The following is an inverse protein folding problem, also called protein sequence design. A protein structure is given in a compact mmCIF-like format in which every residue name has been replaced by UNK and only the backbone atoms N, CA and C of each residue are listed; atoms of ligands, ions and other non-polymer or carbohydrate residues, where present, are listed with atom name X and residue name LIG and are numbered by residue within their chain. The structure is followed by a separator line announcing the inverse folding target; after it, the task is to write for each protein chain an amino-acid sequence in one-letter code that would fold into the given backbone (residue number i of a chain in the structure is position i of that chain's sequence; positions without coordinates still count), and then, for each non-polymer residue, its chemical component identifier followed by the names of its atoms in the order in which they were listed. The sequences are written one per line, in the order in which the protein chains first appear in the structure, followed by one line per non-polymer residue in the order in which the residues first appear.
data_IF_815922927059
#
_entry.id   IF_815922927059
#
_cell.length_a   1.000
_cell.length_b   1.000
_cell.length_c   1.000
_cell.angle_alpha   90.00
_cell.angle_beta   90.00
_cell.angle_gamma   90.00
#
_symmetry.space_group_name_H-M   'P 1'
#
loop_
_entity.id
_entity.type
_entity.pdbx_description
1 polymer ?
#
# COMPACT_ATOMS: atom_id res chain seq x y z
N UNK A 1 -31.08 7.21 -0.66
CA UNK A 1 -29.79 7.33 -1.14
C UNK A 1 -28.61 7.15 0.09
N UNK A 2 -27.35 6.95 -0.31
CA UNK A 2 -26.24 6.75 0.72
C UNK A 2 -25.65 7.90 0.03
N UNK A 3 -25.23 8.61 0.95
CA UNK A 3 -24.31 9.76 0.79
C UNK A 3 -23.16 9.86 1.77
N UNK A 4 -21.62 9.45 1.66
CA UNK A 4 -20.95 9.37 2.02
C UNK A 4 -20.58 10.85 2.98
N UNK A 5 -20.66 10.27 4.38
CA UNK A 5 -20.37 11.29 5.03
C UNK A 5 -19.69 12.91 5.00
N UNK A 6 -21.20 13.62 4.14
CA UNK A 6 -21.15 15.15 4.13
C UNK A 6 -22.32 15.36 4.02
N UNK A 7 -22.90 14.99 4.91
CA UNK A 7 -24.02 16.11 5.06
C UNK A 7 -23.92 18.12 5.93
N UNK A 8 -24.55 18.41 5.70
CA UNK A 8 -24.62 19.39 6.68
C UNK A 8 -25.27 19.04 7.97
N UNK A 9 -24.19 19.73 9.17
CA UNK A 9 -24.88 19.88 10.55
C UNK A 9 -25.61 21.09 10.21
N UNK A 10 -27.30 20.78 10.75
CA UNK A 10 -28.03 22.14 10.94
C UNK A 10 -27.47 22.87 12.38
N UNK A 11 -26.44 22.09 13.25
CA UNK A 11 -25.95 23.20 14.79
C UNK A 11 -24.75 24.16 13.97
N UNK A 12 -24.38 23.58 12.87
CA UNK A 12 -22.97 24.41 12.23
C UNK A 12 -22.49 24.52 10.98
N UNK A 13 -23.84 24.80 10.57
CA UNK A 13 -23.74 25.81 9.17
C UNK A 13 -22.70 25.42 8.04
N UNK A 14 -21.85 24.45 8.23
CA UNK A 14 -20.98 23.85 7.22
C UNK A 14 -21.54 22.85 6.32
N UNK A 15 -20.52 23.54 4.90
CA UNK A 15 -21.52 22.60 3.55
C UNK A 15 -20.81 21.59 3.58
N UNK A 16 -20.99 20.76 2.85
CA UNK A 16 -20.69 19.39 2.29
C UNK A 16 -19.15 19.80 2.24
N UNK A 17 -18.59 18.58 2.78
CA UNK A 17 -16.91 18.41 2.33
C UNK A 17 -15.91 19.35 3.17
N UNK A 18 -16.60 20.85 3.67
CA UNK A 18 -15.42 21.61 4.70
C UNK A 18 -15.63 20.97 6.06
N UNK A 19 -15.90 20.44 6.47
CA UNK A 19 -16.05 19.27 7.40
C UNK A 19 -14.73 18.81 7.70
N UNK A 20 -14.65 18.01 6.71
CA UNK A 20 -13.27 16.66 6.10
C UNK A 20 -11.92 17.57 6.72
N UNK A 21 -12.22 18.77 6.10
CA UNK A 21 -10.75 19.86 6.26
C UNK A 21 -10.38 20.58 7.82
N UNK A 22 -11.85 21.10 8.23
CA UNK A 22 -11.98 21.16 9.61
C UNK A 22 -11.16 20.61 10.77
N UNK A 23 -12.02 19.66 10.87
CA UNK A 23 -11.69 18.12 11.83
C UNK A 23 -10.33 17.97 12.27
N UNK A 24 -9.14 18.50 11.32
CA UNK A 24 -7.48 17.94 11.62
C UNK A 24 -7.18 19.03 11.84
N UNK A 25 -7.34 20.20 12.52
CA UNK A 25 -6.99 21.56 12.82
C UNK A 25 -6.04 22.48 11.83
N UNK A 26 -5.85 23.16 12.36
CA UNK A 26 -4.73 24.66 11.54
C UNK A 26 -3.96 23.59 11.02
N UNK A 27 -3.88 24.14 9.60
CA UNK A 27 -2.96 23.83 8.50
C UNK A 27 -3.15 23.03 7.39
N UNK A 28 -3.56 23.34 6.03
CA UNK A 28 -4.12 22.41 5.32
C UNK A 28 -5.17 21.26 5.17
N UNK A 29 -5.14 21.22 3.63
CA UNK A 29 -6.25 19.89 4.05
C UNK A 29 -5.14 18.40 4.32
N UNK A 30 -6.14 17.98 5.33
CA UNK A 30 -5.79 17.08 6.16
C UNK A 30 -6.70 15.76 5.98
N UNK A 31 -6.52 14.77 5.95
CA UNK A 31 -7.07 13.35 5.81
C UNK A 31 -8.35 12.82 7.07
N UNK A 32 -9.12 12.52 7.69
CA UNK A 32 -9.83 11.69 8.26
C UNK A 32 -9.25 10.16 8.20
N UNK A 33 -8.50 10.00 9.67
CA UNK A 33 -7.90 8.40 10.26
C UNK A 33 -9.23 7.94 10.09
N UNK A 34 -10.25 8.18 10.89
CA UNK A 34 -11.15 7.24 11.08
C UNK A 34 -12.47 7.01 10.16
N UNK A 35 -12.63 5.99 9.69
CA UNK A 35 -14.29 6.10 8.60
C UNK A 35 -15.03 6.50 9.16
N UNK A 36 -15.89 7.71 8.57
CA UNK A 36 -16.97 7.85 8.85
C UNK A 36 -18.48 6.76 8.44
N UNK A 37 -18.67 6.64 9.88
CA UNK A 37 -19.87 5.76 9.93
C UNK A 37 -20.59 5.69 8.83
N UNK A 38 -21.23 4.89 7.94
CA UNK A 38 -22.15 4.67 6.85
C UNK A 38 -23.12 5.50 7.19
N UNK A 39 -23.51 6.60 6.47
CA UNK A 39 -24.82 7.47 7.38
C UNK A 39 -25.48 7.28 6.37
N UNK A 40 -26.95 6.51 6.52
CA UNK A 40 -28.08 5.99 5.58
C UNK A 40 -28.87 7.52 5.37
N UNK A 41 -29.45 7.71 4.54
CA UNK A 41 -30.74 8.60 4.36
C UNK A 41 -32.07 7.71 3.32
N UNK A 42 -32.74 8.01 4.38
CA UNK A 42 -34.30 7.70 3.53
C UNK A 42 -35.62 9.01 3.60
N UNK A 43 -35.57 9.69 2.57
CA UNK A 43 -36.69 10.68 2.82
C UNK A 43 -38.02 10.03 1.59
N UNK A 44 -39.33 10.51 2.42
CA UNK A 44 -40.41 10.39 1.36
C UNK A 44 -41.15 11.57 0.50
N UNK A 45 -40.62 11.54 -0.63
CA UNK A 45 -40.67 12.41 -1.49
C UNK A 45 -41.75 13.23 -1.80
N UNK A 46 -42.93 12.04 -1.99
CA UNK A 46 -44.31 12.48 -1.83
C UNK A 46 -44.54 13.85 -0.53
N UNK A 47 -44.22 13.58 0.67
CA UNK A 47 -44.48 14.25 1.80
C UNK A 47 -43.25 15.01 2.36
N UNK A 48 -42.04 14.96 1.76
CA UNK A 48 -40.99 15.64 1.96
C UNK A 48 -40.40 15.92 0.68
N UNK A 49 -40.72 16.91 -0.11
CA UNK A 49 -39.71 16.95 -1.93
C UNK A 49 -38.57 17.96 -1.29
N UNK A 50 -38.58 18.88 -0.36
CA UNK A 50 -36.97 19.23 0.23
C UNK A 50 -35.72 18.64 0.75
N UNK A 51 -36.15 16.89 1.01
CA UNK A 51 -35.84 16.30 1.95
C UNK A 51 -34.97 16.32 3.50
N UNK A 52 -35.87 17.21 4.02
CA UNK A 52 -35.68 18.42 5.10
C UNK A 52 -35.54 16.76 6.34
N UNK A 53 -36.47 15.70 5.93
CA UNK A 53 -36.97 15.37 7.73
C UNK A 53 -36.02 13.61 7.17
N UNK A 54 -34.92 12.93 7.49
CA UNK A 54 -34.49 11.68 6.99
C UNK A 54 -35.03 11.10 8.34
N UNK A 55 -35.55 9.80 7.61
CA UNK A 55 -36.29 8.98 8.43
C UNK A 55 -35.07 7.50 8.72
N UNK A 56 -33.95 7.90 8.19
CA UNK A 56 -33.37 6.45 7.86
C UNK A 56 -33.05 6.04 9.38
N UNK A 57 -33.04 4.78 10.13
CA UNK A 57 -32.34 4.62 10.84
C UNK A 57 -31.34 5.06 11.13
N UNK A 58 -31.14 5.59 12.97
CA UNK A 58 -29.74 6.19 13.22
C UNK A 58 -28.58 4.89 13.92
N UNK A 59 -27.31 4.75 13.77
CA UNK A 59 -26.92 3.90 14.40
C UNK A 59 -26.71 4.29 15.69
N UNK A 60 -27.25 3.60 16.74
CA UNK A 60 -26.90 3.78 18.53
C UNK A 60 -28.38 4.82 18.85
N UNK A 61 -29.11 5.45 17.80
CA UNK A 61 -30.25 6.30 18.32
C UNK A 61 -31.13 5.76 19.05
N UNK A 62 -32.01 6.43 20.39
CA UNK A 62 -32.84 6.16 21.07
C UNK A 62 -34.26 6.78 20.52
N UNK A 63 -33.99 7.02 18.99
CA UNK A 63 -35.20 7.79 18.38
C UNK A 63 -36.14 6.41 18.35
N UNK A 64 -38.07 6.80 18.85
CA UNK A 64 -38.69 5.92 18.58
C UNK A 64 -39.76 6.47 17.32
N UNK A 65 -39.36 7.17 16.75
CA UNK A 65 -40.14 7.40 15.42
C UNK A 65 -39.86 7.21 14.25
N UNK A 66 -38.68 5.71 14.04
CA UNK A 66 -39.17 4.89 12.93
C UNK A 66 -40.47 4.26 13.14
N UNK A 67 -41.01 4.40 12.41
CA UNK A 67 -42.32 3.62 12.17
C UNK A 67 -41.99 2.30 11.33
N UNK A 68 -42.98 1.02 12.09
CA UNK A 68 -42.47 -0.21 11.21
C UNK A 68 -42.48 -0.06 9.90
N UNK A 69 -43.10 0.43 9.09
CA UNK A 69 -43.00 0.77 7.66
C UNK A 69 -41.55 1.40 7.25
N UNK A 70 -41.23 2.30 7.88
CA UNK A 70 -39.88 3.28 7.41
C UNK A 70 -38.71 1.84 7.33
N UNK A 71 -38.53 1.37 8.75
CA UNK A 71 -37.72 0.13 9.09
C UNK A 71 -37.63 -1.05 7.73
N UNK A 72 -38.81 -1.36 7.32
CA UNK A 72 -39.16 -2.28 6.51
C UNK A 72 -38.99 -1.88 5.08
N UNK A 73 -38.75 -0.94 4.84
CA UNK A 73 -38.84 0.06 2.98
C UNK A 73 -37.22 0.42 3.44
N UNK A 74 -37.13 0.56 4.52
CA UNK A 74 -35.16 0.54 4.44
C UNK A 74 -34.29 -0.20 4.15
N UNK A 75 -34.81 -1.27 4.95
CA UNK A 75 -34.46 -2.97 4.69
C UNK A 75 -34.43 -3.37 3.42
N UNK A 76 -35.34 -3.14 2.83
CA UNK A 76 -35.69 -3.46 1.31
C UNK A 76 -34.98 -2.98 0.63
N UNK A 77 -34.85 -0.96 0.80
CA UNK A 77 -33.59 -0.73 0.05
C UNK A 77 -32.37 -1.14 -0.38
N UNK A 78 -31.88 -1.32 1.72
CA UNK A 78 -30.70 -1.89 1.26
C UNK A 78 -30.33 -3.12 0.54
N UNK A 79 -31.26 -3.84 0.87
CA UNK A 79 -31.17 -5.11 -0.09
C UNK A 79 -31.30 -5.28 -1.55
N UNK A 80 -32.24 -3.90 -2.32
CA UNK A 80 -31.87 -3.65 -3.44
C UNK A 80 -30.98 -2.99 -4.09
N UNK A 81 -30.17 -2.33 -2.70
CA UNK A 81 -28.71 -1.37 -3.09
C UNK A 81 -27.63 -2.47 -3.20
N UNK A 82 -27.31 -3.35 -2.18
CA UNK A 82 -26.73 -4.34 -2.06
C UNK A 82 -26.90 -5.43 -3.65
N UNK A 83 -27.99 -5.78 -4.35
CA UNK A 83 -28.10 -6.45 -5.31
C UNK A 83 -27.40 -6.11 -6.24
N UNK A 84 -28.17 -4.55 -6.46
CA UNK A 84 -27.37 -3.90 -7.47
C UNK A 84 -25.90 -3.43 -7.68
N UNK A 85 -25.66 -3.08 -6.52
CA UNK A 85 -23.93 -3.43 -5.86
C UNK A 85 -23.02 -4.58 -6.41
N UNK A 86 -23.84 -5.71 -6.64
CA UNK A 86 -23.48 -7.13 -6.62
C UNK A 86 -23.32 -7.09 -8.10
N UNK A 87 -24.60 -6.69 -8.93
CA UNK A 87 -24.66 -6.91 -9.96
C UNK A 87 -24.08 -5.90 -10.98
N UNK A 88 -23.68 -4.39 -10.48
CA UNK A 88 -23.25 -3.56 -11.31
C UNK A 88 -21.43 -3.32 -10.86
N UNK A 89 -20.95 -4.43 -9.52
CA UNK A 89 -19.57 -3.73 -9.47
C UNK A 89 -19.31 -5.99 -9.84
N UNK A 90 -18.54 -5.99 -10.64
CA UNK A 90 -18.06 -7.08 -10.73
C UNK A 90 -17.89 -7.87 -9.54
N UNK A 91 -17.20 -9.14 -9.38
CA UNK A 91 -16.37 -9.28 -8.41
C UNK A 91 -14.61 -9.24 -8.41
N UNK A 92 -14.61 -9.34 -9.92
CA UNK A 92 -13.54 -8.25 -9.84
C UNK A 92 -13.45 -6.42 -9.81
N UNK A 93 -12.95 -6.05 -9.02
CA UNK A 93 -12.24 -4.58 -8.77
C UNK A 93 -12.41 -4.02 -9.56
N UNK A 94 -13.00 -4.16 -11.08
CA UNK A 94 -12.09 -3.05 -12.06
C UNK A 94 -12.81 -2.01 -11.97
N UNK A 95 -11.99 -1.19 -11.97
CA UNK A 95 -11.63 0.06 -11.61
C UNK A 95 -12.72 0.74 -12.26
N UNK A 96 -12.97 2.02 -11.82
CA UNK A 96 -13.82 2.81 -12.24
C UNK A 96 -13.69 3.46 -13.66
N UNK A 97 -14.59 3.77 -14.90
CA UNK A 97 -14.26 4.20 -15.35
C UNK A 97 -13.23 5.09 -15.93
N UNK A 98 -12.48 5.57 -14.80
CA UNK A 98 -11.32 6.62 -14.98
C UNK A 98 -10.22 5.69 -14.98
N UNK A 99 -10.12 4.33 -14.50
CA UNK A 99 -8.61 3.66 -13.92
C UNK A 99 -8.52 3.22 -15.71
N UNK A 100 -9.27 3.77 -16.83
CA UNK A 100 -8.45 3.32 -18.50
C UNK A 100 -7.90 4.71 -18.01
N UNK A 101 -7.72 5.65 -17.81
CA UNK A 101 -6.85 6.87 -17.27
C UNK A 101 -5.91 7.23 -16.11
N UNK A 102 -5.51 5.62 -15.49
CA UNK A 102 -4.18 5.59 -14.92
C UNK A 102 -3.29 5.56 -15.90
N UNK A 103 -2.61 6.81 -15.56
CA UNK A 103 -1.40 7.17 -16.25
C UNK A 103 -0.97 5.99 -16.31
N UNK A 104 -0.64 4.94 -17.20
CA UNK A 104 0.33 4.28 -18.22
C UNK A 104 1.70 5.33 -17.65
N UNK A 105 2.66 4.59 -17.15
CA UNK A 105 3.97 5.32 -17.28
C UNK A 105 4.29 5.83 -19.02
N UNK A 106 4.19 6.88 -18.80
CA UNK A 106 4.10 7.78 -20.10
C UNK A 106 5.25 6.92 -20.76
N UNK A 107 5.30 6.39 -22.18
CA UNK A 107 6.70 6.24 -22.81
C UNK A 107 6.77 7.45 -23.33
N UNK A 108 6.18 8.97 -22.84
CA UNK A 108 6.43 10.24 -22.87
C UNK A 108 7.87 10.84 -22.46
N UNK A 109 8.92 11.53 -23.18
CA UNK A 109 9.44 11.84 -23.05
C UNK A 109 9.92 12.30 -21.51
N UNK A 110 11.22 11.51 -21.26
CA UNK A 110 11.40 11.54 -19.80
C UNK A 110 11.80 12.95 -19.59
N UNK A 111 11.64 13.60 -18.48
CA UNK A 111 11.99 14.28 -18.20
C UNK A 111 13.82 14.80 -17.62
N UNK A 112 14.40 15.68 -18.00
CA UNK A 112 15.65 15.40 -17.73
C UNK A 112 16.10 14.89 -16.54
N UNK A 113 17.43 13.74 -15.78
CA UNK A 113 17.11 13.56 -14.93
C UNK A 113 17.55 15.00 -14.17
N UNK A 114 17.53 14.96 -12.63
CA UNK A 114 17.82 16.03 -12.17
C UNK A 114 19.02 16.48 -11.91
N UNK A 115 19.51 17.56 -11.73
CA UNK A 115 20.56 17.72 -11.90
C UNK A 115 21.84 17.15 -10.60
N UNK A 116 22.73 16.71 -11.07
CA UNK A 116 23.72 15.66 -10.02
C UNK A 116 23.84 16.76 -8.80
N UNK A 117 23.63 17.81 -8.71
CA UNK A 117 24.21 18.35 -8.00
C UNK A 117 22.54 18.75 -6.54
N UNK A 118 21.15 18.56 -7.10
CA UNK A 118 20.37 19.07 -6.21
C UNK A 118 20.19 17.19 -6.19
N UNK A 119 20.44 16.35 -6.83
CA UNK A 119 20.18 14.79 -6.07
C UNK A 119 21.20 14.22 -5.29
N UNK A 120 22.57 14.81 -5.00
CA UNK A 120 23.38 15.39 -3.96
C UNK A 120 23.13 16.02 -2.74
N UNK A 121 22.53 16.80 -3.04
CA UNK A 121 21.53 17.78 -1.50
C UNK A 121 20.53 17.04 -0.93
N UNK A 122 19.63 16.16 -2.05
CA UNK A 122 18.26 15.55 -1.46
C UNK A 122 18.55 14.35 -1.10
N UNK A 123 19.69 13.68 -1.36
CA UNK A 123 20.66 12.23 -1.04
C UNK A 123 21.48 12.54 0.76
N UNK A 124 21.89 13.87 0.81
CA UNK A 124 22.43 14.52 1.90
C UNK A 124 21.48 14.41 2.83
N UNK A 125 20.31 14.75 2.62
CA UNK A 125 19.26 15.42 3.71
C UNK A 125 18.34 14.10 4.01
N UNK A 126 18.66 12.90 3.37
CA UNK A 126 18.16 11.56 4.14
C UNK A 126 16.82 11.44 2.81
N UNK A 127 16.72 11.76 1.62
CA UNK A 127 15.69 11.55 0.93
C UNK A 127 15.58 10.51 -0.31
N UNK A 128 16.80 10.74 -0.29
CA UNK A 128 16.81 9.15 -1.11
C UNK A 128 17.40 7.94 -0.39
N UNK A 129 16.81 6.86 -1.10
CA UNK A 129 17.68 5.29 -0.85
C UNK A 129 18.90 5.54 -1.10
N UNK A 130 19.94 5.52 -0.25
CA UNK A 130 21.38 4.95 -0.13
C UNK A 130 21.90 4.27 0.04
N UNK A 131 22.11 3.32 -0.80
CA UNK A 131 23.31 2.09 -0.08
C UNK A 131 24.75 2.41 0.76
N UNK A 132 24.58 2.50 1.88
CA UNK A 132 25.54 3.06 2.44
C UNK A 132 26.95 1.82 2.21
N UNK A 133 26.68 0.96 1.94
CA UNK A 133 27.71 -0.72 2.38
C UNK A 133 28.18 -0.60 0.41
N UNK A 134 27.39 0.43 -0.68
CA UNK A 134 28.51 -0.30 -1.75
C UNK A 134 27.73 -1.66 -2.28
N UNK A 135 28.02 -2.20 -3.89
CA UNK A 135 27.41 -3.35 -4.15
C UNK A 135 27.95 -4.62 -2.93
N UNK A 136 27.15 -5.43 -3.13
CA UNK A 136 27.74 -6.54 -2.24
C UNK A 136 29.10 -7.19 -2.65
N UNK A 137 30.09 -6.53 -1.75
CA UNK A 137 31.51 -7.07 -1.36
C UNK A 137 31.56 -8.44 -1.96
N UNK A 138 32.66 -9.08 -3.28
CA UNK A 138 32.78 -10.22 -3.50
C UNK A 138 32.12 -10.64 -4.56
N UNK A 139 31.75 -9.84 -5.52
CA UNK A 139 31.36 -10.35 -6.71
C UNK A 139 30.13 -11.99 -6.41
N UNK A 140 29.42 -11.62 -5.17
CA UNK A 140 28.68 -12.83 -5.19
C UNK A 140 27.21 -13.02 -5.88
N UNK A 141 27.68 -14.22 -7.09
CA UNK A 141 26.85 -14.41 -8.19
C UNK A 141 25.22 -14.85 -7.70
N UNK A 142 24.22 -14.26 -7.52
CA UNK A 142 22.71 -15.17 -7.43
C UNK A 142 22.56 -15.88 -8.36
N UNK A 143 22.99 -15.99 -9.71
CA UNK A 143 23.56 -16.67 -10.64
C UNK A 143 22.12 -18.04 -10.51
N UNK A 144 20.61 -17.76 -11.60
CA UNK A 144 19.77 -19.33 -11.19
C UNK A 144 18.67 -19.15 -10.34
N UNK A 145 19.24 -18.08 -9.52
CA UNK A 145 18.11 -17.55 -8.15
C UNK A 145 17.00 -16.84 -8.43
N UNK A 146 16.00 -17.19 -7.88
CA UNK A 146 14.87 -16.14 -8.55
C UNK A 146 14.22 -15.19 -7.62
N UNK A 147 13.44 -14.10 -7.60
CA UNK A 147 13.15 -13.27 -6.71
C UNK A 147 11.55 -12.57 -7.53
N UNK A 148 10.41 -13.00 -6.45
CA UNK A 148 9.51 -11.97 -6.61
C UNK A 148 9.43 -10.66 -5.68
N UNK A 149 8.86 -9.91 -6.61
CA UNK A 149 8.61 -8.38 -6.30
C UNK A 149 7.36 -8.31 -6.38
N UNK A 150 6.40 -7.91 -4.72
CA UNK A 150 4.81 -7.84 -5.06
C UNK A 150 4.62 -6.54 -4.95
N UNK A 151 4.23 -6.09 -5.69
CA UNK A 151 3.74 -4.57 -5.88
C UNK A 151 1.58 -4.59 -5.53
N UNK A 152 1.28 -3.30 -5.33
CA UNK A 152 0.35 -3.10 -5.19
C UNK A 152 -1.03 -2.61 -6.78
N UNK A 153 -2.05 -3.04 -6.85
CA UNK A 153 -2.91 -2.73 -7.65
C UNK A 153 -3.75 -1.56 -7.63
N UNK A 154 -3.93 -0.96 -6.28
CA UNK A 154 -4.34 0.15 -6.05
C UNK A 154 -4.11 1.52 -6.35
N UNK A 155 -4.54 2.37 -7.13
CA UNK A 155 -4.02 3.62 -7.90
C UNK A 155 -4.59 4.89 -6.93
N UNK A 156 -5.70 5.06 -6.06
CA UNK A 156 -6.02 6.05 -6.32
C UNK A 156 -6.74 6.05 -4.57
N UNK A 157 -6.07 7.32 -3.86
CA UNK A 157 -6.87 7.85 -2.55
C UNK A 157 -8.01 7.73 -2.97
N UNK A 158 -8.56 7.66 -1.35
CA UNK A 158 -10.39 7.77 -1.35
C UNK A 158 -10.70 9.30 -1.62
N UNK A 159 -9.64 10.12 -1.85
CA UNK A 159 -9.86 11.66 -2.37
C UNK A 159 -9.35 11.79 -3.65
N UNK A 160 -9.39 10.67 -4.57
CA UNK A 160 -9.55 11.07 -5.77
C UNK A 160 -8.49 11.42 -6.36
N UNK A 161 -7.30 11.11 -5.56
CA UNK A 161 -5.68 11.75 -5.85
C UNK A 161 -5.02 10.44 -6.22
N UNK A 162 -4.48 10.60 -7.41
CA UNK A 162 -3.48 9.41 -8.31
C UNK A 162 -2.62 8.76 -7.28
N UNK A 163 -1.77 7.86 -6.88
CA UNK A 163 -1.35 6.91 -5.95
C UNK A 163 -0.79 5.48 -6.32
N UNK A 164 -0.33 4.83 -5.51
CA UNK A 164 0.19 3.26 -6.48
C UNK A 164 1.24 2.73 -5.27
N UNK A 165 2.21 2.13 -6.15
CA UNK A 165 3.74 1.84 -5.75
C UNK A 165 4.31 3.00 -6.02
N UNK A 166 5.33 3.21 -5.02
CA UNK A 166 6.21 4.33 -4.70
C UNK A 166 7.54 3.84 -5.60
N UNK A 167 7.52 4.16 -6.45
CA UNK A 167 8.73 3.67 -7.91
C UNK A 167 10.05 2.98 -7.57
N UNK A 168 10.63 4.34 -6.39
CA UNK A 168 12.00 3.78 -5.59
C UNK A 168 12.15 2.07 -4.52
N UNK A 169 10.74 2.25 -4.60
CA UNK A 169 10.76 0.57 -3.43
C UNK A 169 10.01 -0.85 -4.19
N UNK A 170 10.27 -0.59 -4.98
CA UNK A 170 10.28 -1.63 -6.56
C UNK A 170 11.53 -1.50 -7.23
N UNK A 171 11.56 -0.47 -7.59
CA UNK A 171 12.98 -0.29 -8.58
C UNK A 171 14.87 -0.63 -7.98
N UNK A 172 14.98 -0.10 -6.90
CA UNK A 172 15.75 -0.36 -5.94
C UNK A 172 16.06 -1.71 -6.13
N UNK A 173 15.13 -2.67 -4.91
CA UNK A 173 15.51 -3.62 -4.57
C UNK A 173 15.87 -4.96 -5.94
N UNK A 174 14.80 -4.20 -7.22
CA UNK A 174 14.58 -5.18 -8.47
C UNK A 174 16.15 -4.71 -9.19
N UNK A 175 16.72 -3.85 -9.11
CA UNK A 175 17.53 -4.04 -9.68
C UNK A 175 19.08 -4.33 -8.84
N UNK A 176 18.63 -4.32 -7.28
CA UNK A 176 19.97 -4.99 -6.79
C UNK A 176 19.71 -6.39 -6.94
N UNK A 177 18.83 -6.99 -7.03
CA UNK A 177 18.45 -8.44 -6.98
C UNK A 177 18.89 -8.81 -9.13
N UNK A 178 18.48 -7.96 -9.81
CA UNK A 178 18.81 -8.34 -11.07
C UNK A 178 20.73 -7.87 -11.26
N UNK A 179 21.33 -7.31 -10.86
CA UNK A 179 22.48 -6.84 -10.89
C UNK A 179 23.37 -7.48 -10.25
N UNK A 180 23.07 -8.67 -9.21
CA UNK A 180 23.16 -10.02 -8.41
C UNK A 180 23.16 -10.89 -9.37
N UNK A 181 22.75 -11.06 -10.40
CA UNK A 181 22.46 -12.09 -11.28
C UNK A 181 20.86 -12.88 -11.37
N UNK A 182 20.21 -12.57 -10.45
CA UNK A 182 18.94 -13.51 -10.07
C UNK A 182 17.86 -12.68 -11.42
N UNK A 183 16.93 -13.83 -11.38
CA UNK A 183 15.41 -13.41 -12.12
C UNK A 183 14.55 -12.48 -11.31
N UNK A 184 14.13 -11.86 -11.95
CA UNK A 184 13.09 -11.30 -10.74
C UNK A 184 11.68 -10.49 -11.89
N UNK A 185 10.84 -11.41 -11.37
CA UNK A 185 9.84 -11.74 -11.64
C UNK A 185 8.22 -10.31 -10.84
N UNK A 186 7.84 -9.32 -11.26
CA UNK A 186 6.66 -8.93 -10.48
C UNK A 186 5.56 -9.10 -10.84
N UNK A 187 4.85 -9.10 -9.28
CA UNK A 187 3.45 -10.01 -9.45
C UNK A 187 2.61 -8.61 -8.37
N UNK A 188 1.33 -8.33 -8.78
CA UNK A 188 0.40 -8.46 -7.42
C UNK A 188 -1.04 -8.75 -7.36
N UNK A 189 -1.56 -8.63 -5.92
CA UNK A 189 -2.73 -9.59 -5.89
C UNK A 189 -3.71 -9.89 -6.65
N UNK A 190 -3.63 -9.29 -7.98
CA UNK A 190 -4.40 -9.50 -9.12
C UNK A 190 -4.15 -9.54 -10.61
N UNK A 191 -2.68 -9.13 -10.52
CA UNK A 191 -2.05 -9.39 -11.86
C UNK A 191 -2.21 -8.02 -12.73
N UNK A 192 -1.91 -7.97 -14.04
CA UNK A 192 -2.15 -6.51 -14.96
C UNK A 192 -1.32 -5.86 -14.15
N UNK A 193 -1.74 -4.40 -14.20
CA UNK A 193 -1.30 -2.77 -14.22
C UNK A 193 -0.68 -2.49 -12.78
N UNK A 194 0.07 -2.40 -12.21
CA UNK A 194 1.11 -1.50 -11.49
C UNK A 194 0.79 -0.34 -11.37
N UNK A 195 0.00 0.24 -10.81
CA UNK A 195 -0.02 1.58 -10.65
C UNK A 195 1.40 2.37 -10.14
N UNK A 196 2.40 3.57 -10.82
CA UNK A 196 2.91 4.12 -9.93
C UNK A 196 2.77 5.52 -9.45
N UNK A 197 2.96 5.37 -8.21
CA UNK A 197 2.94 7.16 -7.76
C UNK A 197 3.32 7.92 -8.32
N UNK A 198 2.87 9.29 -9.07
CA UNK A 198 3.35 10.29 -9.79
C UNK A 198 4.17 10.93 -9.00
N UNK A 199 3.80 10.88 -7.68
CA UNK A 199 4.71 11.85 -6.55
C UNK A 199 6.22 11.14 -6.75
N UNK A 200 6.46 9.97 -6.86
CA UNK A 200 7.42 8.80 -6.12
C UNK A 200 8.59 9.51 -7.49
N UNK A 201 8.14 9.80 -8.82
CA UNK A 201 8.94 10.17 -10.42
C UNK A 201 9.07 11.05 -10.53
N UNK A 202 8.49 12.41 -9.60
CA UNK A 202 9.36 13.46 -9.64
C UNK A 202 10.68 13.75 -9.30
N UNK A 203 11.11 14.80 -9.92
CA UNK A 203 12.64 14.99 -10.08
C UNK A 203 13.44 15.34 -8.27
N UNK A 204 12.83 15.49 -7.87
CA UNK A 204 12.93 15.58 -6.15
C UNK A 204 12.87 14.40 -5.54
N UNK A 205 12.19 13.62 -5.93
CA UNK A 205 12.35 12.36 -4.85
C UNK A 205 12.14 11.23 -5.59
N UNK A 206 13.05 11.44 -7.04
CA UNK A 206 13.26 9.92 -8.04
C UNK A 206 14.70 10.12 -7.66
N UNK A 207 15.08 8.54 -7.62
CA UNK A 207 16.46 7.56 -7.23
C UNK A 207 16.53 7.18 -8.73
N UNK A 208 18.15 7.01 -8.49
CA UNK A 208 18.72 6.43 -9.94
C UNK A 208 18.53 5.26 -10.36
N UNK A 209 18.03 4.73 -9.86
CA UNK A 209 17.12 3.23 -10.34
C UNK A 209 15.84 4.02 -10.88
N UNK A 210 15.08 4.83 -10.57
CA UNK A 210 13.87 5.44 -10.77
C UNK A 210 14.83 5.98 -12.55
N UNK A 211 15.24 6.42 -12.21
CA UNK A 211 16.09 6.55 -14.29
C UNK A 211 16.33 5.57 -14.83
N UNK A 212 16.21 4.53 -14.01
CA UNK A 212 16.98 3.38 -15.02
C UNK A 212 15.45 2.56 -15.17
N UNK A 213 14.77 2.60 -14.61
CA UNK A 213 12.97 1.72 -14.67
C UNK A 213 12.25 2.79 -15.84
N UNK A 214 12.76 4.55 -15.90
CA UNK A 214 12.23 5.18 -16.82
C UNK A 214 12.74 4.55 -17.98
N UNK A 215 13.74 4.54 -18.08
CA UNK A 215 14.66 3.77 -19.77
C UNK A 215 14.47 2.08 -19.93
N UNK A 216 14.02 0.97 -19.38
CA UNK A 216 13.83 0.20 -19.35
C UNK A 216 12.53 -0.72 -19.65
N UNK A 217 12.39 -0.78 -21.21
CA UNK A 217 11.43 -1.40 -21.61
C UNK A 217 10.65 -2.42 -21.07
N UNK A 218 11.53 -3.66 -20.82
CA UNK A 218 11.46 -4.73 -20.22
C UNK A 218 10.10 -4.51 -18.90
N UNK A 219 11.47 -3.73 -17.66
CA UNK A 219 10.48 -3.75 -16.22
C UNK A 219 9.60 -2.49 -16.71
N UNK A 220 9.41 -1.87 -17.73
CA UNK A 220 7.41 -1.04 -17.68
C UNK A 220 6.96 -2.11 -18.35
N UNK A 221 7.01 -3.35 -19.10
CA UNK A 221 6.30 -4.16 -19.64
C UNK A 221 5.48 -4.62 -18.36
N UNK A 222 6.57 -5.40 -17.52
CA UNK A 222 5.95 -6.47 -16.59
C UNK A 222 5.91 -5.08 -15.51
N UNK A 223 5.59 -3.82 -15.69
CA UNK A 223 4.67 -3.36 -14.96
C UNK A 223 3.79 -2.96 -14.97
N UNK A 224 3.47 -3.13 -16.50
CA UNK A 224 1.93 -2.84 -17.16
C UNK A 224 0.96 -4.03 -16.98
N UNK A 225 1.46 -5.09 -16.89
CA UNK A 225 0.90 -6.12 -17.04
C UNK A 225 2.06 -7.21 -16.18
N UNK A 226 2.12 -7.38 -14.72
CA UNK A 226 2.72 -7.99 -13.93
C UNK A 226 1.77 -9.52 -13.51
N UNK A 227 2.41 -9.96 -13.08
CA UNK A 227 1.36 -11.71 -12.67
C UNK A 227 0.51 -11.48 -11.40
N UNK A 228 -0.67 -12.51 -11.62
CA UNK A 228 -1.34 -12.34 -10.24
C UNK A 228 -0.43 -13.26 -9.34
N UNK A 229 -0.68 -13.01 -7.53
CA UNK A 229 0.19 -13.62 -7.11
C UNK A 229 -0.57 -14.87 -6.79
N UNK A 230 -2.10 -14.99 -6.74
CA UNK A 230 -2.99 -16.00 -6.91
C UNK A 230 -2.26 -17.55 -7.72
N UNK A 231 -1.65 -16.99 -9.01
CA UNK A 231 -1.77 -18.02 -10.37
C UNK A 231 0.02 -18.69 -10.24
N UNK A 232 1.11 -17.76 -8.63
CA UNK A 232 1.79 -18.44 -8.67
C UNK A 232 2.36 -19.35 -8.00
N UNK A 233 3.50 -20.45 -7.67
CA UNK A 233 3.74 -21.09 -6.83
C UNK A 233 4.44 -20.38 -6.08
N UNK A 234 4.78 -20.03 -5.13
CA UNK A 234 5.53 -18.98 -4.15
C UNK A 234 6.72 -20.02 -4.25
N UNK A 235 6.71 -21.10 -4.13
CA UNK A 235 7.43 -22.25 -3.90
C UNK A 235 9.06 -22.30 -4.69
N UNK A 236 8.59 -21.83 -6.41
CA UNK A 236 9.88 -21.69 -7.00
C UNK A 236 10.37 -20.26 -6.87
N UNK A 237 10.68 -19.38 -5.96
CA UNK A 237 11.31 -18.25 -5.53
C UNK A 237 12.03 -18.48 -4.25
N UNK A 238 12.98 -17.89 -4.59
CA UNK A 238 14.28 -17.86 -3.03
C UNK A 238 14.04 -16.63 -2.13
N UNK A 239 13.30 -15.68 -2.77
CA UNK A 239 12.94 -14.28 -1.92
C UNK A 239 11.35 -13.98 -2.70
N UNK A 240 11.12 -13.27 -1.89
CA UNK A 240 9.66 -12.53 -1.78
C UNK A 240 9.93 -11.11 -1.26
N UNK A 241 9.90 -10.23 -1.77
CA UNK A 241 10.00 -8.87 -1.75
C UNK A 241 8.23 -8.15 -2.00
N UNK A 242 8.40 -7.30 -0.84
CA UNK A 242 6.51 -6.60 -0.64
C UNK A 242 7.11 -4.89 -0.55
N UNK A 243 7.15 -4.39 -1.97
CA UNK A 243 7.19 -3.32 -1.97
C UNK A 243 5.82 -2.29 -1.50
N UNK A 244 6.00 -1.47 -1.01
CA UNK A 244 4.99 -0.64 -0.42
C UNK A 244 4.46 0.51 -1.63
N UNK A 245 4.24 1.84 -0.70
CA UNK A 245 3.67 3.06 -1.55
C UNK A 245 2.19 3.02 -0.90
N UNK A 246 1.32 4.46 -1.44
CA UNK A 246 0.01 4.26 -0.29
C UNK A 246 -0.93 3.48 -1.31
N UNK A 247 -0.57 2.48 -2.24
CA UNK A 247 -1.62 1.46 -2.65
C UNK A 247 -1.52 0.49 -2.06
N UNK A 248 -0.25 0.03 -1.57
CA UNK A 248 -0.46 -1.32 -0.45
C UNK A 248 -1.24 -1.03 0.76
N UNK A 249 -1.84 -0.07 1.18
CA UNK A 249 -3.09 0.41 2.41
C UNK A 249 -3.98 -0.08 1.74
N UNK A 250 -4.10 -0.06 0.87
CA UNK A 250 -6.20 -0.66 -0.05
C UNK A 250 -5.99 -2.17 0.03
N UNK A 251 -4.78 -2.74 -0.51
CA UNK A 251 -4.76 -4.10 -1.41
C UNK A 251 -4.38 -5.29 -0.54
N UNK A 252 -2.98 -4.73 0.02
CA UNK A 252 -2.17 -5.92 0.80
C UNK A 252 -2.89 -6.49 1.78
N UNK A 253 -3.45 -5.92 3.10
CA UNK A 253 -4.18 -6.42 3.74
C UNK A 253 -5.47 -7.32 3.80
N UNK A 254 -5.83 -6.65 2.51
CA UNK A 254 -7.53 -7.55 1.99
C UNK A 254 -7.18 -8.73 1.25
N UNK A 255 -5.84 -9.03 0.77
CA UNK A 255 -5.28 -9.86 -0.24
C UNK A 255 -5.28 -11.23 0.63
N UNK A 256 -6.49 -11.90 -0.02
CA UNK A 256 -6.62 -13.22 0.49
C UNK A 256 -4.98 -14.78 -0.23
N UNK A 257 -4.74 -14.33 -1.65
CA UNK A 257 -3.76 -14.42 -2.31
C UNK A 257 -2.50 -14.24 -1.66
N UNK A 258 -2.19 -13.15 -1.74
CA UNK A 258 -1.06 -12.75 -1.14
C UNK A 258 -0.91 -13.28 0.76
N UNK A 259 -1.61 -13.29 1.55
CA UNK A 259 -1.64 -14.06 2.75
C UNK A 259 -1.32 -15.23 2.74
N UNK A 260 -2.02 -16.27 1.81
CA UNK A 260 -1.51 -17.38 1.33
C UNK A 260 -0.47 -17.83 0.76
N UNK A 261 0.35 -16.87 -0.56
CA UNK A 261 1.37 -17.04 -0.52
C UNK A 261 2.55 -16.95 0.65
N UNK A 262 2.29 -15.76 1.22
CA UNK A 262 3.25 -15.24 2.54
C UNK A 262 3.76 -16.36 3.32
N UNK A 263 2.11 -16.96 3.48
CA UNK A 263 1.86 -18.28 4.92
C UNK A 263 2.96 -19.28 4.20
N UNK A 264 2.57 -19.41 2.29
CA UNK A 264 3.64 -20.85 2.64
C UNK A 264 5.08 -20.34 2.09
N UNK A 265 5.66 -19.33 1.50
CA UNK A 265 6.52 -18.60 1.31
C UNK A 265 7.63 -19.00 2.45
N UNK A 266 6.78 -18.41 4.12
CA UNK A 266 7.85 -18.53 5.27
C UNK A 266 7.58 -19.83 5.82
N UNK A 267 6.55 -20.76 5.55
CA UNK A 267 6.45 -22.30 6.23
C UNK A 267 7.68 -23.18 5.45
N UNK A 268 8.21 -22.67 3.84
CA UNK A 268 9.19 -23.14 2.85
C UNK A 268 11.44 -22.34 3.41
N UNK A 269 10.50 -21.66 4.67
CA UNK A 269 11.85 -20.98 5.13
C UNK A 269 12.40 -19.65 3.94
N UNK A 270 11.73 -19.24 2.92
CA UNK A 270 12.29 -18.38 1.90
C UNK A 270 12.21 -17.49 2.92
N UNK A 271 13.18 -16.34 1.59
CA UNK A 271 13.43 -15.15 2.29
C UNK A 271 12.14 -14.44 2.34
N UNK A 272 11.89 -13.46 3.22
CA UNK A 272 10.74 -12.87 3.01
C UNK A 272 11.20 -11.22 3.65
N UNK A 273 11.12 -9.94 2.53
CA UNK A 273 11.16 -8.96 2.77
C UNK A 273 10.07 -7.63 2.14
N UNK A 274 10.86 -6.58 2.75
CA UNK A 274 9.39 -5.17 2.16
C UNK A 274 9.71 -3.82 3.47
N UNK A 275 9.24 -3.08 2.12
CA UNK A 275 9.68 -1.58 2.95
C UNK A 275 8.24 -1.00 3.09
N UNK A 276 8.31 0.13 3.78
CA UNK A 276 7.34 1.07 3.99
C UNK A 276 5.81 0.26 4.45
N UNK A 277 4.91 0.16 3.30
CA UNK A 277 3.49 -0.11 3.54
C UNK A 277 3.38 -1.66 2.96
N UNK A 278 4.51 -1.82 2.62
CA UNK A 278 4.74 -3.27 2.01
C UNK A 278 4.34 -4.59 3.05
N UNK A 279 5.25 -4.22 4.41
CA UNK A 279 4.94 -5.28 5.28
C UNK A 279 3.14 -5.61 5.61
N UNK A 280 2.19 -5.01 5.47
CA UNK A 280 0.57 -4.73 5.57
C UNK A 280 0.28 -6.06 4.84
N UNK A 281 1.09 -6.87 3.87
CA UNK A 281 0.85 -8.50 3.06
C UNK A 281 1.03 -9.76 4.14
N UNK A 282 1.76 -9.06 5.61
CA UNK A 282 2.51 -10.49 6.16
C UNK A 282 1.15 -10.28 7.33
N UNK A 283 0.09 -9.19 7.38
CA UNK A 283 -0.64 -9.14 8.54
C UNK A 283 -1.66 -10.29 8.71
N UNK A 284 -1.67 -11.02 7.59
CA UNK A 284 -3.13 -11.86 7.32
C UNK A 284 -2.57 -13.51 7.06
N UNK A 285 -1.14 -13.43 6.60
CA UNK A 285 0.02 -14.36 6.96
C UNK A 285 -0.33 -15.59 8.18
N UNK A 286 0.21 -16.69 8.16
CA UNK A 286 0.41 -17.23 9.30
C UNK A 286 1.91 -17.58 9.35
N UNK A 287 1.87 -18.08 10.76
CA UNK A 287 3.02 -19.43 10.98
C UNK A 287 2.49 -20.81 10.54
N UNK A 288 3.31 -21.75 11.21
CA UNK A 288 3.11 -23.35 11.50
C UNK A 288 1.97 -23.86 12.23
N UNK A 289 1.95 -22.78 13.24
CA UNK A 289 1.15 -22.99 14.58
C UNK A 289 -0.52 -22.07 14.54
N UNK A 290 -0.28 -21.58 13.27
CA UNK A 290 -1.94 -20.78 12.73
C UNK A 290 -1.67 -19.29 13.61
N UNK A 291 -1.31 -19.16 14.25
CA UNK A 291 -0.55 -17.96 14.58
C UNK A 291 -0.56 -16.88 13.24
N UNK A 292 -0.73 -15.08 13.75
CA UNK A 292 -0.20 -14.40 12.74
C UNK A 292 1.18 -14.39 12.77
N UNK A 293 1.70 -14.47 11.38
CA UNK A 293 3.15 -14.69 10.42
C UNK A 293 4.57 -13.56 11.52
N UNK A 294 4.03 -12.63 11.91
CA UNK A 294 4.40 -11.58 12.29
C UNK A 294 4.44 -11.38 13.95
N UNK A 295 3.84 -11.92 14.53
CA UNK A 295 3.54 -12.53 16.13
C UNK A 295 4.53 -12.59 16.67
N UNK A 296 5.22 -11.85 17.85
CA UNK A 296 6.03 -11.69 18.24
C UNK A 296 7.39 -11.36 17.43
N UNK A 297 7.51 -11.62 16.08
CA UNK A 297 8.48 -10.93 15.12
C UNK A 297 8.73 -9.38 15.21
N UNK A 298 10.44 -9.37 15.42
CA UNK A 298 10.61 -7.99 15.21
C UNK A 298 10.38 -7.40 13.51
N UNK A 299 9.91 -6.63 13.49
CA UNK A 299 9.45 -5.77 12.11
C UNK A 299 9.64 -4.05 12.29
N UNK A 300 9.21 -4.04 10.80
CA UNK A 300 9.92 -2.20 10.85
C UNK A 300 9.16 -2.30 9.60
N UNK A 301 8.02 -0.82 9.48
CA UNK A 301 7.25 -0.78 8.54
C UNK A 301 7.24 1.03 8.83
N UNK A 302 6.51 1.92 7.66
CA UNK A 302 6.14 3.01 7.53
C UNK A 302 5.14 3.71 9.35
N UNK A 303 5.70 4.50 9.62
CA UNK A 303 5.03 4.63 11.41
C UNK A 303 3.50 5.96 10.86
N UNK A 304 2.84 5.59 12.04
CA UNK A 304 2.20 6.55 11.82
C UNK A 304 2.03 8.08 12.07
N UNK A 305 3.46 7.94 12.80
CA UNK A 305 4.14 9.47 12.99
C UNK A 305 4.46 9.75 11.18
N UNK A 306 4.92 9.51 10.81
CA UNK A 306 5.07 9.63 8.60
C UNK A 306 4.02 9.59 7.85
N UNK A 307 3.34 8.85 8.31
CA UNK A 307 1.80 8.81 7.62
C UNK A 307 1.17 10.35 8.22
N UNK A 308 1.02 10.66 9.43
CA UNK A 308 0.83 12.15 9.90
C UNK A 308 1.25 13.37 9.06
N UNK A 309 2.53 12.85 9.31
CA UNK A 309 3.66 14.17 8.82
C UNK A 309 3.39 14.25 7.20
N UNK A 310 3.14 13.52 6.36
CA UNK A 310 2.70 13.38 4.93
C UNK A 310 0.95 13.27 5.03
N UNK A 311 0.41 13.78 5.95
CA UNK A 311 -1.22 14.15 5.88
C UNK A 311 -2.02 13.44 4.85
N UNK A 312 -1.48 11.59 4.70
CA UNK A 312 -2.40 11.26 3.88
C UNK A 312 -2.64 9.87 5.28
N UNK A 313 -4.07 10.57 5.88
CA UNK A 313 -4.60 9.28 7.18
C UNK A 313 -5.63 8.67 7.04
N UNK A 314 -6.05 8.70 5.50
CA UNK A 314 -7.57 8.67 5.44
C UNK A 314 -7.23 7.25 4.53
N UNK A 315 -6.42 6.02 5.04
CA UNK A 315 -6.22 5.06 4.25
C UNK A 315 -6.72 3.63 5.64
N UNK A 316 -7.20 3.02 4.58
CA UNK A 316 -7.84 1.41 5.36
C UNK A 316 -6.91 0.84 6.54
N UNK A 317 -5.54 0.68 5.76
CA UNK A 317 -4.46 0.53 6.88
C UNK A 317 -3.62 0.70 7.21
N UNK A 318 -2.92 1.37 8.35
CA UNK A 318 -2.14 1.96 8.82
C UNK A 318 -0.92 1.33 9.12
N UNK A 319 0.30 0.58 8.45
CA UNK A 319 1.58 0.17 9.07
C UNK A 319 1.71 -0.44 10.45
N UNK A 320 2.46 0.74 10.96
CA UNK A 320 2.89 0.41 12.37
C UNK A 320 1.10 -0.53 13.42
N UNK A 321 0.13 0.46 13.37
CA UNK A 321 -0.56 0.17 14.08
C UNK A 321 -1.62 -1.49 13.52
N UNK A 322 -1.62 -1.76 12.39
CA UNK A 322 -1.74 -3.05 12.08
C UNK A 322 -0.88 -4.16 12.51
N UNK A 323 0.44 -3.84 12.23
CA UNK A 323 1.30 -4.65 12.88
C UNK A 323 1.46 -5.07 13.97
N UNK A 324 1.33 -3.48 14.88
CA UNK A 324 1.02 -3.85 16.32
C UNK A 324 -0.05 -4.73 16.85
N UNK A 325 -1.32 -4.50 16.48
CA UNK A 325 -2.37 -5.32 16.32
C UNK A 325 -2.33 -6.46 16.20
N UNK A 326 -1.44 -7.37 15.17
CA UNK A 326 -1.23 -8.90 15.07
C UNK A 326 -0.22 -9.50 16.08
N UNK A 327 -0.01 -8.39 16.77
CA UNK A 327 1.40 -8.75 18.06
C UNK A 327 3.11 -8.94 17.45
N UNK A 328 3.58 -8.19 16.21
CA UNK A 328 4.64 -7.76 16.47
C UNK A 328 4.99 -6.87 16.68
N UNK A 329 6.59 -7.05 17.17
CA UNK A 329 7.04 -6.26 17.48
C UNK A 329 8.18 -5.09 16.66
N UNK A 330 7.25 -4.08 16.52
CA UNK A 330 7.35 -3.00 16.00
C UNK A 330 8.36 -2.22 16.58
N UNK A 331 9.38 -1.97 15.37
CA UNK A 331 11.03 -1.09 15.56
C UNK A 331 10.81 -0.29 14.82
N UNK A 332 11.29 1.12 14.50
CA UNK A 332 11.15 2.19 14.22
C UNK A 332 12.37 2.94 14.58
N UNK A 333 12.87 3.85 13.90
CA UNK A 333 13.95 5.39 14.16
C UNK A 333 12.78 6.54 13.88
N UNK A 334 12.97 7.45 14.82
CA UNK A 334 12.23 9.05 14.94
C UNK A 334 13.38 9.62 14.58
N UNK A 335 12.52 10.87 14.05
CA UNK A 335 13.34 12.01 13.10
C UNK A 335 12.64 13.18 13.06
N UNK A 336 13.33 13.94 12.97
CA UNK A 336 12.40 15.10 12.94
C UNK A 336 11.66 15.22 12.26
N UNK A 337 11.83 14.43 11.39
CA UNK A 337 10.72 14.47 9.65
C UNK A 337 10.88 12.60 9.51
N UNK A 338 9.95 11.93 10.17
CA UNK A 338 10.12 9.92 9.58
C UNK A 338 10.31 9.92 8.56
N UNK A 339 9.78 10.52 7.55
CA UNK A 339 10.20 9.99 6.07
C UNK A 339 11.80 10.28 5.40
N UNK A 340 12.42 11.02 6.50
CA UNK A 340 14.38 11.20 6.63
C UNK A 340 15.04 10.11 7.19
N UNK A 341 13.91 8.96 8.07
CA UNK A 341 14.44 8.08 8.72
C UNK A 341 14.98 6.99 7.84
N UNK A 342 15.99 5.94 8.42
CA UNK A 342 16.77 4.73 7.57
C UNK A 342 16.91 3.60 9.09
N UNK A 343 15.52 3.10 8.84
CA UNK A 343 15.96 1.67 9.60
C UNK A 343 15.02 0.88 9.04
N UNK A 344 16.46 -0.63 9.39
CA UNK A 344 15.57 -1.84 8.90
C UNK A 344 16.17 -2.81 10.16
N UNK A 345 15.02 -3.98 9.91
CA UNK A 345 15.16 -5.25 11.32
C UNK A 345 15.23 -6.05 10.28
N UNK A 346 16.15 -7.10 10.73
CA UNK A 346 16.33 -8.85 10.68
C UNK A 346 15.91 -9.64 11.56
N UNK A 347 14.78 -10.58 11.20
CA UNK A 347 14.54 -11.87 12.21
C UNK A 347 14.12 -12.76 11.63
N UNK A 348 15.39 -13.96 11.55
CA UNK A 348 15.28 -14.88 11.35
C UNK A 348 15.25 -14.73 9.35
N UNK A 349 14.18 -15.53 8.51
CA UNK A 349 14.25 -15.07 7.15
C UNK A 349 13.36 -13.79 7.11
N UNK A 350 13.07 -12.97 7.95
CA UNK A 350 12.21 -11.74 7.59
C UNK A 350 13.33 -10.58 7.67
N UNK A 351 12.80 -9.58 6.16
CA UNK A 351 13.44 -8.19 6.75
C UNK A 351 12.79 -7.21 6.21
N UNK A 352 12.64 -6.40 7.09
CA UNK A 352 11.29 -4.94 6.91
C UNK A 352 12.09 -4.04 7.19
N UNK A 353 11.51 -2.86 6.12
CA UNK A 353 12.18 -1.78 6.58
C UNK A 353 11.03 -0.42 6.65
N UNK A 354 11.63 0.77 7.41
CA UNK A 354 10.56 1.45 7.56
C UNK A 354 9.97 2.65 6.78
N UNK A 355 10.70 2.67 5.35
CA UNK A 355 10.61 3.70 3.93
C UNK A 355 11.40 3.04 3.10
N UNK A 356 11.20 3.90 1.89
CA UNK A 356 11.96 3.85 0.66
C UNK A 356 13.57 4.13 1.16
N UNK A 357 14.18 4.44 2.21
CA UNK A 357 15.25 4.70 2.39
C UNK A 357 15.90 3.62 2.56
N UNK A 358 14.81 2.88 3.43
CA UNK A 358 15.90 1.49 3.74
C UNK A 358 15.76 0.41 2.64
N UNK A 359 15.13 0.33 1.64
CA UNK A 359 15.26 -0.64 0.44
C UNK A 359 16.64 -1.13 0.22
N UNK A 360 17.44 0.05 -0.44
CA UNK A 360 19.07 -0.99 -0.49
C UNK A 360 19.51 -1.64 0.66
N UNK A 361 19.20 -1.25 1.55
CA UNK A 361 19.67 -2.22 3.11
C UNK A 361 18.68 -3.32 2.93
N UNK A 362 17.01 -3.57 3.57
CA UNK A 362 16.57 -4.88 2.92
C UNK A 362 17.10 -5.76 1.56
N UNK A 363 17.28 -5.40 0.81
CA UNK A 363 18.07 -5.99 -0.55
C UNK A 363 18.70 -6.88 -0.09
N UNK A 364 19.97 -5.96 0.60
CA UNK A 364 21.26 -6.31 0.56
C UNK A 364 21.30 -7.75 1.64
N UNK A 365 20.06 -7.38 2.57
CA UNK A 365 20.38 -8.34 4.03
C UNK A 365 19.42 -9.37 3.56
N UNK A 366 18.40 -9.31 2.39
CA UNK A 366 17.74 -10.29 2.04
C UNK A 366 18.56 -11.42 1.27
N UNK A 367 19.42 -10.76 0.33
CA UNK A 367 20.50 -11.33 -0.70
C UNK A 367 21.69 -12.09 0.62
N UNK A 368 21.91 -11.30 1.13
CA UNK A 368 23.08 -11.65 2.60
C UNK A 368 22.06 -13.15 3.33
N UNK A 369 21.16 -13.18 3.35
CA UNK A 369 20.57 -15.05 3.73
C UNK A 369 20.68 -15.80 3.06
N UNK A 370 20.44 -15.48 1.82
CA UNK A 370 20.14 -16.49 0.82
C UNK A 370 21.54 -17.35 0.34
N UNK A 371 22.55 -16.35 0.70
CA UNK A 371 24.26 -16.81 1.12
C UNK A 371 24.61 -17.72 1.96
N UNK A 372 23.85 -17.12 3.06
CA UNK A 372 24.29 -17.61 4.27
C UNK A 372 23.33 -19.65 4.72
N UNK A 373 22.43 -19.56 3.83
CA UNK A 373 21.55 -20.65 3.71
C UNK A 373 22.39 -21.93 3.51
N UNK A 374 22.67 -22.90 4.29
CA UNK A 374 23.12 -24.41 3.96
C UNK A 374 22.61 -24.66 2.47
N UNK A 375 23.26 -24.93 1.56
CA UNK A 375 23.13 -25.48 0.27
C UNK A 375 23.62 -25.07 -0.70
N UNK A 376 23.98 -23.54 -0.85
CA UNK A 376 24.56 -22.91 -1.62
C UNK A 376 25.53 -22.86 -2.95
N UNK A 377 26.50 -23.90 -2.13
CA UNK A 377 27.53 -24.69 -2.97
C UNK A 377 27.52 -26.40 -3.43
N UNK A 378 25.71 -26.35 -3.79
CA UNK A 378 25.41 -27.97 -4.80
C UNK A 378 25.07 -27.68 -5.88
#
# INVERSE_FOLDING_TARGET
GRRGGCLDDPATGTEPGKRHLAANGAGGPRYRTEPLADQWELYDLTADPIEANNRAPRPGGTDRRSAAEDAAVFAHLRQVLKAQRAASVPERNEPWPYAERQPTVPAAKQPPPPARLLRRVVQRLGMHPIDPAGPIDGGVELLGRKALIVCTNHGWLDVGKPTGLFASEMTVPYYAFQDAGMNVDLASPKGGLIPVDPLSLKPVLRSESDDRFLADDELRAQVNDSLAIGDLDVADYDLVFLAGGWGAAFDFGFSKPLAEAMTTANALGKVIGGVCHGPLGLINAKAADGTPLVTGRRVSAVTDKQVSELGITSTPHHPETELRRVGARFESETRFRDPLANHWVVDGNLVTGQNQNAGPMVAREMMSLLLAAPGADA
#
